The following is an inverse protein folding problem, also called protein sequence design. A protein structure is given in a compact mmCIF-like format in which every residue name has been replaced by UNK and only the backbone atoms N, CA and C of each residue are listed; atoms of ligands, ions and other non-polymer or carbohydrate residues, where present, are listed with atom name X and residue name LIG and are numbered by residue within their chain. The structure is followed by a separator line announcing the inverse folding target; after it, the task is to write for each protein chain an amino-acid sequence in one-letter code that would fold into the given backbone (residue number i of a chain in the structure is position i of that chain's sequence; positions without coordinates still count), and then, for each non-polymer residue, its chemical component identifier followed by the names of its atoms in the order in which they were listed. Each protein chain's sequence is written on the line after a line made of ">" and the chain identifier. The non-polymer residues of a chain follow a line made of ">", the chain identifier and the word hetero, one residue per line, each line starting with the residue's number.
data_IF_244683057963
#
_entry.id   IF_244683057963
#
_cell.length_a   1.000
_cell.length_b   1.000
_cell.length_c   1.000
_cell.angle_alpha   90.00
_cell.angle_beta   90.00
_cell.angle_gamma   90.00
#
_symmetry.space_group_name_H-M   'P 1'
#
loop_
_entity.id
_entity.type
_entity.pdbx_description
1 polymer ?
#
# COMPACT_ATOMS: atom_id res chain seq x y z
N UNK A 1 4.43 -20.67 5.38
CA UNK A 1 5.10 -19.28 4.63
C UNK A 1 6.52 -19.76 4.70
N UNK A 2 7.23 -19.47 3.77
CA UNK A 2 8.57 -19.50 3.80
C UNK A 2 8.98 -18.28 4.44
N UNK A 3 10.40 -18.40 5.10
CA UNK A 3 11.44 -18.14 6.50
C UNK A 3 11.08 -16.46 5.85
N UNK A 4 11.80 -16.30 4.98
CA UNK A 4 11.89 -14.35 4.47
C UNK A 4 10.13 -13.82 4.89
N UNK A 5 8.64 -14.40 4.06
CA UNK A 5 8.05 -13.59 4.38
C UNK A 5 7.37 -13.73 5.88
N UNK A 6 7.15 -14.97 6.31
CA UNK A 6 6.71 -15.14 7.71
C UNK A 6 7.63 -14.41 8.51
N UNK A 7 8.87 -14.10 8.17
CA UNK A 7 9.70 -13.25 8.81
C UNK A 7 9.18 -11.54 9.18
N UNK A 8 8.89 -11.01 7.28
CA UNK A 8 8.24 -10.09 7.10
C UNK A 8 6.63 -9.26 7.57
N UNK A 9 6.04 -10.46 7.55
CA UNK A 9 4.86 -10.54 7.95
C UNK A 9 4.70 -10.05 9.72
N UNK A 10 5.44 -11.18 10.67
CA UNK A 10 5.63 -10.66 11.49
C UNK A 10 5.93 -9.31 12.30
N UNK A 11 6.66 -8.55 11.33
CA UNK A 11 7.05 -6.95 11.65
C UNK A 11 5.80 -6.37 11.70
N UNK A 12 4.91 -6.79 10.84
CA UNK A 12 3.85 -5.72 10.33
C UNK A 12 2.76 -5.99 11.51
N UNK A 13 2.67 -7.29 11.80
CA UNK A 13 1.33 -7.49 12.36
C UNK A 13 2.13 -8.26 13.70
N UNK A 14 1.84 -6.99 14.93
CA UNK A 14 2.06 -8.01 16.31
C UNK A 14 1.84 -9.15 16.70
N UNK A 15 2.68 -9.30 18.02
CA UNK A 15 2.32 -10.81 18.54
C UNK A 15 1.21 -11.43 18.81
N UNK A 16 0.25 -10.08 19.18
CA UNK A 16 -1.63 -9.67 20.17
C UNK A 16 -2.21 -10.24 18.44
N UNK A 17 -1.23 -10.20 17.49
CA UNK A 17 -2.21 -10.19 16.08
C UNK A 17 -3.00 -8.92 15.31
N UNK A 18 -2.91 -7.77 16.34
CA UNK A 18 -2.96 -6.42 15.52
C UNK A 18 -2.38 -5.51 14.97
N UNK A 19 -2.35 -4.39 14.32
CA UNK A 19 -1.96 -4.07 13.62
C UNK A 19 -2.28 -2.03 13.55
N UNK A 20 -1.09 -1.49 13.71
CA UNK A 20 -1.17 0.10 13.37
C UNK A 20 -0.43 0.62 12.54
N UNK A 21 -1.17 0.74 10.86
CA UNK A 21 0.05 1.21 10.06
C UNK A 21 0.02 3.00 9.94
N UNK A 22 0.63 3.56 9.63
CA UNK A 22 0.69 5.09 9.37
C UNK A 22 0.71 4.88 7.88
N UNK A 23 -0.48 5.45 7.25
CA UNK A 23 -0.41 6.22 5.58
C UNK A 23 0.04 7.58 5.78
N UNK A 24 1.03 7.39 5.02
CA UNK A 24 1.79 8.61 4.52
C UNK A 24 2.05 8.76 3.16
N UNK A 25 1.28 8.18 1.80
CA UNK A 25 1.64 7.76 0.70
C UNK A 25 0.84 8.60 -0.03
N UNK A 26 -0.45 10.27 0.57
CA UNK A 26 -1.24 10.64 -0.32
C UNK A 26 -0.54 11.55 -1.46
N UNK A 27 0.99 12.21 -1.22
CA UNK A 27 1.52 13.39 -2.04
C UNK A 27 1.26 12.91 -3.38
N UNK A 28 1.60 11.79 -3.74
CA UNK A 28 1.85 11.35 -5.30
C UNK A 28 0.97 11.79 -6.33
N UNK A 29 -0.60 11.78 -5.90
CA UNK A 29 -1.43 12.21 -6.40
C UNK A 29 -2.66 13.35 -6.00
N UNK A 30 -2.25 13.55 -4.36
CA UNK A 30 -2.95 15.06 -4.01
C UNK A 30 -1.75 15.80 -3.86
N UNK A 31 -0.32 15.98 -4.06
CA UNK A 31 0.45 17.13 -3.94
C UNK A 31 0.47 17.25 -2.42
N UNK A 32 1.18 18.33 -1.69
CA UNK A 32 1.19 19.12 -0.52
C UNK A 32 0.06 19.20 0.01
N UNK A 33 -0.75 18.16 0.91
CA UNK A 33 -1.68 17.61 1.30
C UNK A 33 -1.42 18.35 2.72
N UNK A 34 -2.78 18.71 3.58
CA UNK A 34 -2.82 19.12 4.57
C UNK A 34 -1.89 18.27 6.07
N UNK A 35 -0.52 18.22 6.94
CA UNK A 35 0.15 18.29 7.34
C UNK A 35 1.01 16.96 6.51
N UNK A 36 1.52 16.91 5.35
CA UNK A 36 2.14 16.35 4.46
C UNK A 36 2.90 17.10 3.50
N UNK A 37 2.96 18.83 3.64
CA UNK A 37 4.03 19.44 3.18
C UNK A 37 5.21 19.32 3.49
N UNK A 38 5.45 18.98 4.74
CA UNK A 38 6.71 18.88 4.98
C UNK A 38 6.65 17.44 5.79
N UNK A 39 6.53 16.19 4.81
CA UNK A 39 6.16 14.90 5.70
C UNK A 39 7.11 14.31 6.63
N UNK A 40 8.57 14.69 6.81
CA UNK A 40 9.13 14.45 7.87
C UNK A 40 8.39 15.06 9.97
N UNK A 41 8.28 16.55 9.60
CA UNK A 41 7.58 17.11 10.47
C UNK A 41 6.55 16.08 11.01
N UNK A 42 5.64 15.55 10.44
CA UNK A 42 4.50 14.65 10.65
C UNK A 42 4.88 13.37 10.69
N UNK A 43 5.62 12.76 10.18
CA UNK A 43 6.02 11.29 10.51
C UNK A 43 7.10 10.83 11.53
N UNK A 44 7.87 12.19 11.91
CA UNK A 44 8.72 11.83 13.55
C UNK A 44 7.87 11.35 14.69
N UNK A 45 7.05 12.90 14.94
CA UNK A 45 6.48 12.66 16.29
C UNK A 45 5.45 11.32 16.64
N UNK A 46 5.01 10.95 15.23
CA UNK A 46 4.10 9.94 15.16
C UNK A 46 4.61 8.12 14.82
N UNK A 47 5.87 8.54 14.46
CA UNK A 47 6.62 6.81 14.22
C UNK A 47 6.52 5.74 15.45
N UNK A 48 6.72 6.62 17.20
CA UNK A 48 6.85 5.69 17.92
C UNK A 48 5.63 5.27 17.94
N UNK A 49 4.39 5.67 17.83
CA UNK A 49 3.02 4.39 17.84
C UNK A 49 2.52 4.00 16.95
N UNK A 50 3.31 4.02 15.46
CA UNK A 50 2.98 2.96 14.47
C UNK A 50 3.93 1.69 14.72
N UNK A 51 3.22 0.64 14.03
CA UNK A 51 4.00 -0.62 13.60
C UNK A 51 4.85 -0.84 12.32
N UNK A 52 3.93 0.09 11.45
CA UNK A 52 5.03 -0.15 10.00
C UNK A 52 4.23 1.45 9.21
N UNK A 53 4.99 2.16 8.47
CA UNK A 53 4.55 2.96 7.37
C UNK A 53 4.31 2.93 6.46
N UNK A 54 3.03 2.88 5.68
CA UNK A 54 2.65 2.85 4.66
C UNK A 54 3.33 4.60 3.52
N UNK A 55 4.06 4.28 2.80
CA UNK A 55 4.79 5.43 2.19
C UNK A 55 5.02 5.12 0.84
N UNK A 56 5.40 6.45 0.08
CA UNK A 56 5.79 6.27 -1.20
C UNK A 56 7.47 6.49 -1.40
N UNK A 57 7.88 5.54 -2.06
CA UNK A 57 9.37 5.59 -2.30
C UNK A 57 10.54 6.66 -2.18
N UNK A 58 9.30 8.15 -2.57
CA UNK A 58 9.80 9.17 -2.39
C UNK A 58 10.43 9.69 -1.43
N UNK A 59 9.04 10.38 -0.40
CA UNK A 59 8.83 10.39 0.19
C UNK A 59 9.43 9.62 2.04
N UNK A 60 9.81 8.12 1.71
CA UNK A 60 10.50 7.40 2.23
C UNK A 60 12.28 7.45 2.51
N UNK A 61 12.43 8.11 0.76
CA UNK A 61 14.23 8.89 1.10
C UNK A 61 14.53 10.03 1.31
N UNK A 62 13.50 11.20 1.33
CA UNK A 62 13.56 12.24 1.51
C UNK A 62 13.46 12.61 2.94
N UNK A 63 12.33 11.66 3.89
CA UNK A 63 11.55 12.09 5.02
C UNK A 63 11.41 10.67 5.95
N UNK A 64 12.47 9.97 6.10
CA UNK A 64 12.32 9.28 6.95
C UNK A 64 14.18 8.75 6.88
N UNK A 65 14.01 8.58 8.49
CA UNK A 65 15.95 8.50 8.97
C UNK A 65 15.62 7.20 8.59
N UNK A 66 17.23 6.30 8.14
CA UNK A 66 17.24 5.04 7.91
C UNK A 66 17.69 4.27 9.10
N UNK A 67 18.13 5.28 10.01
CA UNK A 67 18.74 4.32 11.31
C UNK A 67 17.53 4.74 12.62
N UNK A 68 16.83 5.04 12.39
CA UNK A 68 15.44 5.26 13.04
C UNK A 68 13.98 5.82 12.02
N UNK A 69 13.74 3.67 11.68
CA UNK A 69 12.57 3.55 11.28
C UNK A 69 12.13 2.55 11.80
N UNK A 70 10.91 2.16 11.03
CA UNK A 70 9.72 1.26 11.37
C UNK A 70 9.56 0.74 10.01
N UNK A 71 8.97 -1.10 9.93
CA UNK A 71 9.26 -1.62 8.81
C UNK A 71 8.10 -0.93 7.73
N UNK A 72 8.68 -1.21 6.73
CA UNK A 72 8.11 -0.09 5.51
C UNK A 72 7.34 -1.32 4.40
N UNK A 73 6.03 -0.47 4.37
CA UNK A 73 4.88 -0.68 3.26
C UNK A 73 5.23 0.25 2.07
N UNK A 74 5.94 -0.10 1.38
CA UNK A 74 6.33 0.79 -0.39
C UNK A 74 4.93 0.64 -0.85
N UNK A 75 4.38 2.14 -1.00
CA UNK A 75 3.70 2.32 -2.37
C UNK A 75 3.96 1.96 -3.80
N UNK A 76 3.61 0.91 -4.10
CA UNK A 76 3.95 0.50 -5.85
C UNK A 76 3.11 0.85 -6.94
N UNK A 77 1.89 1.23 -6.86
CA UNK A 77 0.85 1.69 -7.66
C UNK A 77 0.73 3.37 -7.63
N UNK A 78 0.42 4.21 -8.23
CA UNK A 78 -0.33 5.23 -8.90
C UNK A 78 -0.25 5.95 -10.34
N UNK A 79 0.22 6.85 -10.73
CA UNK A 79 0.66 7.27 -11.73
C UNK A 79 -0.71 8.51 -12.17
N UNK A 80 -1.43 8.59 -11.17
CA UNK A 80 -2.66 9.74 -11.80
C UNK A 80 -2.58 10.62 -10.28
N UNK A 81 -3.69 11.98 -10.52
CA UNK A 81 -3.68 12.74 -9.65
C UNK A 81 -4.65 13.42 -10.08
N UNK A 82 -5.29 14.37 -8.54
CA UNK A 82 -6.42 15.00 -8.53
C UNK A 82 -6.61 16.25 -9.65
N UNK A 83 -5.58 16.31 -10.33
CA UNK A 83 -6.36 17.43 -11.84
C UNK A 83 -6.66 16.50 -12.86
N UNK A 84 -6.30 14.86 -13.13
CA UNK A 84 -6.90 13.94 -13.56
C UNK A 84 -8.30 13.91 -13.47
N UNK A 85 -8.66 12.99 -14.84
CA UNK A 85 -10.16 12.65 -14.91
C UNK A 85 -10.60 11.75 -13.93
N UNK A 86 -9.63 10.96 -14.09
CA UNK A 86 -9.76 9.45 -13.06
C UNK A 86 -8.87 8.67 -12.35
N UNK A 87 -8.83 8.90 -10.79
CA UNK A 87 -8.41 7.86 -9.95
C UNK A 87 -7.53 6.75 -10.17
N UNK A 88 -8.71 6.10 -10.56
CA UNK A 88 -8.64 4.08 -10.95
C UNK A 88 -7.23 3.86 -11.73
N UNK A 89 -7.22 4.76 -12.75
CA UNK A 89 -6.25 4.68 -13.61
C UNK A 89 -4.90 4.41 -13.74
N UNK A 90 -3.91 3.87 -12.15
CA UNK A 90 -3.74 3.80 -11.61
C UNK A 90 -2.51 2.31 -12.74
N UNK A 91 -1.09 2.81 -12.82
CA UNK A 91 -0.44 1.68 -13.37
C UNK A 91 0.51 1.18 -11.91
N UNK A 92 1.60 0.31 -12.24
CA UNK A 92 2.39 -0.15 -11.21
C UNK A 92 4.17 1.21 -11.64
N UNK A 93 4.05 1.78 -10.48
CA UNK A 93 5.13 2.81 -10.58
C UNK A 93 6.48 2.74 -9.52
N UNK A 94 6.69 1.77 -9.03
CA UNK A 94 7.66 0.74 -8.74
C UNK A 94 7.80 -0.31 -8.49
N UNK A 95 8.86 -1.02 -9.04
CA UNK A 95 9.25 -2.33 -9.50
C UNK A 95 9.71 -3.22 -7.83
N UNK A 96 9.43 -4.43 -7.75
CA UNK A 96 9.54 -5.25 -6.64
C UNK A 96 11.70 -4.96 -6.37
N UNK A 97 12.09 -4.83 -7.08
CA UNK A 97 13.41 -4.84 -7.01
C UNK A 97 13.92 -3.39 -6.19
N UNK A 98 13.15 -2.41 -6.67
CA UNK A 98 12.91 -1.16 -6.10
C UNK A 98 12.76 -1.20 -4.22
N UNK A 99 11.57 -1.93 -4.35
CA UNK A 99 10.83 -2.36 -2.86
C UNK A 99 12.44 -3.23 -1.88
N UNK A 100 13.37 -4.09 -2.75
CA UNK A 100 14.13 -4.87 -2.17
C UNK A 100 15.21 -3.92 -1.48
N UNK A 101 15.36 -3.21 -2.75
CA UNK A 101 16.90 -2.11 -2.69
C UNK A 101 16.15 -0.98 -1.33
N UNK A 102 15.12 -0.49 -0.84
CA UNK A 102 14.84 -0.09 0.13
C UNK A 102 14.30 -0.56 1.25
N UNK A 103 14.77 -1.56 1.30
CA UNK A 103 14.56 -3.01 2.72
C UNK A 103 12.85 -2.91 2.74
N UNK A 104 12.24 -2.59 2.10
CA UNK A 104 10.85 -2.83 2.12
C UNK A 104 10.22 -4.22 2.89
N UNK A 105 9.44 -3.98 4.02
CA UNK A 105 8.33 -5.23 4.44
C UNK A 105 7.73 -5.61 4.08
N UNK A 106 7.34 -4.71 3.10
CA UNK A 106 5.75 -5.18 1.96
C UNK A 106 5.67 -4.23 0.96
N UNK A 107 4.73 -4.59 0.19
CA UNK A 107 4.46 -3.70 -0.62
C UNK A 107 2.87 -3.41 -0.86
N UNK A 108 2.41 -2.21 -1.66
CA UNK A 108 1.24 -1.69 -1.27
C UNK A 108 0.53 -1.23 -2.48
N UNK A 109 -0.77 -1.45 -3.18
CA UNK A 109 -1.07 -1.48 -4.46
C UNK A 109 -2.72 -1.04 -4.25
N UNK A 110 -3.02 -0.36 -5.02
CA UNK A 110 -4.57 -0.12 -5.16
C UNK A 110 -4.87 -0.52 -5.82
N UNK A 111 -6.60 -1.52 -5.64
CA UNK A 111 -7.19 -1.75 -6.72
C UNK A 111 -8.69 -1.43 -6.77
N UNK A 112 -8.90 -1.16 -8.02
CA UNK A 112 -10.59 -0.19 -8.06
C UNK A 112 -11.46 -1.03 -8.59
N UNK A 113 -12.01 -2.29 -8.01
CA UNK A 113 -13.09 -3.05 -8.16
C UNK A 113 -14.15 -1.86 -8.86
N UNK A 114 -14.82 -2.72 -9.97
CA UNK A 114 -16.24 -2.11 -10.76
C UNK A 114 -15.88 -0.42 -11.41
N UNK A 115 -14.64 0.07 -11.36
CA UNK A 115 -14.19 0.84 -11.97
C UNK A 115 -13.74 0.43 -13.56
N UNK A 116 -13.83 1.69 -14.48
CA UNK A 116 -13.36 1.18 -15.94
C UNK A 116 -11.88 0.55 -16.03
N UNK A 117 -11.23 0.66 -14.87
CA UNK A 117 -9.71 0.57 -15.50
C UNK A 117 -9.62 -0.92 -13.89
N UNK A 118 -10.47 -1.32 -13.59
CA UNK A 118 -10.75 -2.83 -12.59
C UNK A 118 -9.63 -4.01 -13.35
N UNK A 119 -9.59 -4.64 -14.63
CA UNK A 119 -8.77 -5.52 -14.75
C UNK A 119 -7.57 -5.53 -14.74
N UNK A 120 -7.31 -3.52 -15.40
CA UNK A 120 -5.33 -3.57 -15.10
C UNK A 120 -5.22 -3.58 -13.62
N UNK A 121 -6.16 -2.63 -12.91
CA UNK A 121 -5.99 -3.10 -11.53
C UNK A 121 -5.72 -4.62 -10.80
N UNK A 122 -6.60 -5.27 -10.89
CA UNK A 122 -6.08 -6.62 -10.67
C UNK A 122 -5.28 -7.21 -11.32
N UNK A 123 -5.17 -7.10 -12.62
CA UNK A 123 -4.16 -7.58 -13.52
C UNK A 123 -2.44 -7.71 -12.51
N UNK A 124 -2.35 -5.64 -12.18
CA UNK A 124 -1.42 -5.55 -11.82
C UNK A 124 -1.01 -5.98 -10.15
N UNK A 125 -2.13 -6.13 -9.14
CA UNK A 125 -1.76 -7.08 -8.38
C UNK A 125 -1.71 -8.50 -8.48
N UNK A 126 -2.28 -8.84 -9.17
CA UNK A 126 -1.57 -10.71 -9.71
C UNK A 126 -0.49 -10.52 -10.35
N UNK A 127 0.35 -9.80 -10.87
CA UNK A 127 1.48 -9.67 -11.49
C UNK A 127 2.38 -9.24 -9.88
N UNK A 128 2.26 -8.33 -8.91
CA UNK A 128 2.86 -7.86 -7.94
C UNK A 128 2.80 -9.02 -6.54
N UNK A 129 1.78 -9.84 -7.06
CA UNK A 129 1.39 -11.33 -6.21
C UNK A 129 3.23 -12.45 -6.51
N UNK A 130 2.90 -12.77 -7.79
CA UNK A 130 3.83 -13.50 -8.10
C UNK A 130 5.09 -12.87 -8.29
N UNK A 131 5.40 -11.71 -8.54
CA UNK A 131 7.15 -11.17 -7.85
C UNK A 131 7.35 -11.30 -6.65
N UNK A 132 6.27 -10.74 -5.41
CA UNK A 132 6.67 -11.09 -4.18
C UNK A 132 6.82 -11.97 -4.05
N UNK A 133 6.03 -13.32 -4.23
CA UNK A 133 6.41 -14.34 -3.56
C UNK A 133 7.34 -15.13 -4.17
N UNK A 134 8.15 -14.23 -5.12
CA UNK A 134 9.50 -15.23 -5.56
C UNK A 134 10.65 -14.62 -4.52
N UNK A 135 9.96 -13.20 -4.50
CA UNK A 135 10.93 -12.35 -3.36
C UNK A 135 11.00 -12.68 -2.01
N UNK A 136 9.91 -13.24 -1.41
CA UNK A 136 9.47 -13.35 -0.32
C UNK A 136 8.82 -11.94 0.56
N UNK A 137 8.28 -11.25 -0.56
CA UNK A 137 7.70 -10.19 -0.03
C UNK A 137 6.18 -10.24 -0.07
N UNK A 138 5.27 -9.77 1.04
CA UNK A 138 4.39 -9.91 1.24
C UNK A 138 3.31 -8.57 0.61
N UNK A 139 2.94 -8.73 -0.44
CA UNK A 139 1.84 -8.21 -1.22
C UNK A 139 0.54 -7.49 -0.43
N UNK A 140 0.37 -6.44 0.23
CA UNK A 140 -1.39 -5.21 0.32
C UNK A 140 -1.49 -5.19 -0.60
N UNK A 141 -2.94 -5.49 -0.75
CA UNK A 141 -4.40 -4.72 -1.86
C UNK A 141 -4.68 -3.74 -0.70
N UNK A 142 -4.79 -3.20 -1.48
CA UNK A 142 -5.62 -1.54 -0.86
C UNK A 142 -7.38 -1.76 -1.73
N UNK A 143 -8.06 -2.01 -1.03
CA UNK A 143 -9.90 -1.85 -1.78
C UNK A 143 -9.72 0.04 -1.74
N UNK A 144 -9.45 0.70 -2.68
CA UNK A 144 -9.63 1.85 -3.16
C UNK A 144 -10.84 2.09 -4.10
N UNK A 145 -11.92 2.98 -3.24
CA UNK A 145 -13.20 3.33 -3.59
C UNK A 145 -12.95 4.62 -4.85
N UNK A 146 -13.19 4.61 -5.93
CA UNK A 146 -12.93 6.00 -6.54
C UNK A 146 -14.01 6.96 -6.26
N UNK A 147 -14.31 7.68 -7.17
CA UNK A 147 -15.34 9.06 -7.23
C UNK A 147 -16.73 8.63 -6.19
N UNK A 148 -16.74 7.23 -6.60
CA UNK A 148 -18.20 6.73 -6.24
C UNK A 148 -18.16 6.34 -4.61
N UNK A 149 -18.03 7.08 -4.10
CA UNK A 149 -18.68 6.53 -2.70
C UNK A 149 -19.68 6.21 -2.23
N UNK A 150 -20.70 6.47 -2.57
CA UNK A 150 -21.62 5.69 -2.76
C UNK A 150 -21.73 3.99 -2.69
N UNK A 151 -20.72 3.63 -3.36
CA UNK A 151 -20.64 1.87 -3.88
C UNK A 151 -20.06 1.39 -2.25
N UNK A 152 -19.78 2.21 -1.32
CA UNK A 152 -19.14 1.54 0.06
C UNK A 152 -20.08 0.85 0.75
N UNK A 153 -20.99 -0.12 0.09
CA UNK A 153 -21.93 -0.54 1.15
C UNK A 153 -21.20 -2.55 1.13
N UNK A 154 -21.67 -2.91 2.41
CA UNK A 154 -20.75 -4.37 2.45
C UNK A 154 -20.59 -5.33 1.52
N UNK A 155 -21.13 -4.99 0.76
CA UNK A 155 -21.32 -6.34 -0.57
C UNK A 155 -20.21 -6.17 -1.77
N UNK A 156 -20.50 -4.87 -1.98
CA UNK A 156 -19.33 -4.44 -2.66
C UNK A 156 -17.69 -4.65 -1.75
N UNK A 157 -17.74 -4.00 -0.76
CA UNK A 157 -16.47 -4.15 0.13
C UNK A 157 -16.15 -5.74 0.19
N UNK A 158 -17.15 -6.84 0.51
CA UNK A 158 -16.98 -7.98 0.69
C UNK A 158 -16.57 -8.55 -0.60
N UNK A 159 -17.12 -8.29 -1.63
CA UNK A 159 -16.29 -8.65 -3.26
C UNK A 159 -15.33 -8.34 -3.52
N UNK A 160 -14.86 -7.14 -3.22
CA UNK A 160 -13.67 -6.28 -3.28
C UNK A 160 -12.21 -6.88 -2.38
N UNK A 161 -12.53 -7.58 -1.44
CA UNK A 161 -11.33 -7.47 0.03
C UNK A 161 -11.49 -9.44 -0.95
N UNK A 162 -12.90 -10.04 -1.20
CA UNK A 162 -12.64 -11.56 -1.17
C UNK A 162 -11.62 -11.86 -3.17
N UNK A 163 -11.98 -10.59 -3.61
CA UNK A 163 -10.98 -10.75 -5.00
C UNK A 163 -9.79 -10.76 -4.68
N UNK A 164 -9.56 -9.84 -4.25
CA UNK A 164 -7.76 -9.42 -3.57
C UNK A 164 -7.52 -10.47 -2.65
N UNK A 165 -7.69 -10.98 -2.02
CA UNK A 165 -7.70 -12.52 -1.41
C UNK A 165 -7.12 -13.69 -2.20
N UNK A 166 -8.46 -13.87 -3.46
CA UNK A 166 -8.12 -15.01 -3.98
C UNK A 166 -7.09 -14.41 -4.94
N UNK A 167 -6.87 -13.91 -5.51
CA UNK A 167 -5.38 -13.23 -6.29
C UNK A 167 -4.27 -12.95 -5.69
N UNK A 168 -4.44 -13.97 -4.33
CA UNK A 168 -3.08 -13.66 -3.37
C UNK A 168 -2.79 -13.05 -2.78
N UNK A 169 -3.13 -11.50 -2.42
CA UNK A 169 -2.71 -10.72 -1.28
C UNK A 169 -2.86 -11.27 0.04
N UNK A 170 -1.82 -10.89 0.83
CA UNK A 170 -0.99 -11.25 1.72
C UNK A 170 -1.92 -10.42 3.33
N UNK A 171 -2.25 -9.13 2.65
CA UNK A 171 -2.75 -8.19 3.45
C UNK A 171 -4.10 -7.41 2.31
N UNK A 172 -5.59 -7.54 2.94
CA UNK A 172 -6.32 -6.59 2.36
C UNK A 172 -6.65 -5.50 3.16
N UNK A 173 -6.36 -4.19 3.00
CA UNK A 173 -6.72 -2.83 3.69
C UNK A 173 -8.22 -2.54 3.06
N UNK A 174 -9.15 -2.34 3.65
CA UNK A 174 -10.48 -1.93 3.25
C UNK A 174 -10.76 -1.32 4.20
N UNK A 175 -12.39 -1.05 4.14
CA UNK A 175 -13.28 -0.01 4.92
C UNK A 175 -13.80 -0.79 6.02
N UNK A 176 -14.14 0.06 6.78
CA UNK A 176 -15.12 -0.57 8.56
C UNK A 176 -16.40 0.39 8.14
#
# INVERSE_FOLDING_TARGET
>A
MEWGMANRMAQLIQSDGHALFLPVDHGYFQGPTRRLEEPRKTIEPLLPYADALFITRGVLRSSVDPDNTKPIILRVSGGTSMVGKDLANEGITTSMEEAIRVNASAVGISIFVGSDYEKESLLNLSKLVDEGERYGIPVMAVTAVGKELEKRDVRYLALSSRIAAELGARVVKTYW
#
